data_IF_963194079382
#
_entry.id   IF_963194079382
#
_cell.length_a   1.000
_cell.length_b   1.000
_cell.length_c   1.000
_cell.angle_alpha   90.00
_cell.angle_beta   90.00
_cell.angle_gamma   90.00
#
_symmetry.space_group_name_H-M   'P 1'
#
loop_
_entity.id
_entity.type
_entity.pdbx_description
1 polymer ?
#
# COMPACT_ATOMS: atom_id res chain seq x y z
N UNK A 1 -41.62 42.34 67.34
CA UNK A 1 -42.50 43.41 66.93
C UNK A 1 -42.18 43.64 65.48
N UNK A 2 -43.25 42.89 64.73
CA UNK A 2 -43.85 43.91 63.39
C UNK A 2 -42.48 43.34 62.16
N UNK A 3 -42.85 42.33 61.32
CA UNK A 3 -43.13 42.47 59.76
C UNK A 3 -42.89 43.62 59.05
N UNK A 4 -42.24 42.89 58.13
CA UNK A 4 -42.10 43.10 56.54
C UNK A 4 -40.59 43.01 55.60
N UNK A 5 -41.10 42.59 54.44
CA UNK A 5 -41.70 42.18 52.93
C UNK A 5 -41.12 40.97 52.14
N UNK A 6 -41.68 40.95 51.71
CA UNK A 6 -41.97 40.01 50.61
C UNK A 6 -41.56 40.37 48.99
N UNK A 7 -40.72 39.88 48.69
CA UNK A 7 -40.21 39.99 47.21
C UNK A 7 -40.24 38.46 46.71
N UNK A 8 -41.69 38.23 45.43
CA UNK A 8 -41.49 37.09 44.93
C UNK A 8 -41.17 37.46 43.17
N UNK A 9 -39.75 36.86 43.13
CA UNK A 9 -39.00 37.00 41.79
C UNK A 9 -39.75 35.60 41.61
N UNK A 10 -40.68 35.54 40.50
CA UNK A 10 -41.22 34.45 39.72
C UNK A 10 -40.45 34.24 38.44
N UNK A 11 -39.29 33.72 38.25
CA UNK A 11 -38.98 32.81 37.07
C UNK A 11 -38.76 31.41 36.56
N UNK A 12 -39.43 31.55 35.58
CA UNK A 12 -40.10 30.60 34.44
C UNK A 12 -39.16 29.76 34.20
N UNK A 13 -38.46 28.53 34.10
CA UNK A 13 -37.41 27.70 33.94
C UNK A 13 -37.97 26.87 32.55
N UNK A 14 -37.78 27.49 30.96
CA UNK A 14 -38.13 26.39 30.82
C UNK A 14 -37.48 25.59 30.31
N UNK A 15 -37.27 24.00 30.59
CA UNK A 15 -36.79 22.78 30.07
C UNK A 15 -36.75 22.73 28.82
N UNK A 16 -35.43 23.28 28.12
CA UNK A 16 -35.50 22.66 26.37
C UNK A 16 -35.03 20.94 26.75
N UNK A 17 -35.52 20.08 26.46
CA UNK A 17 -35.35 18.49 26.32
C UNK A 17 -34.30 18.74 24.92
N UNK A 18 -33.04 18.78 24.94
CA UNK A 18 -32.18 17.99 23.58
C UNK A 18 -32.57 16.75 23.82
N UNK A 19 -32.84 16.48 22.36
CA UNK A 19 -33.04 14.95 21.67
C UNK A 19 -31.72 14.71 21.79
N UNK A 20 -30.85 14.07 22.32
CA UNK A 20 -29.73 13.67 21.91
C UNK A 20 -29.59 12.75 20.26
N UNK A 21 -29.05 13.14 19.69
CA UNK A 21 -28.95 12.50 17.93
C UNK A 21 -27.91 11.57 18.12
N UNK A 22 -27.90 10.42 18.11
CA UNK A 22 -27.27 9.03 17.68
C UNK A 22 -26.46 9.80 16.89
N UNK A 23 -24.81 9.80 17.36
CA UNK A 23 -24.28 10.03 15.88
C UNK A 23 -24.28 8.14 15.07
N UNK A 24 -23.74 8.40 13.89
CA UNK A 24 -23.90 7.05 13.53
C UNK A 24 -22.38 6.74 14.17
N UNK A 25 -22.30 5.26 14.59
CA UNK A 25 -20.81 4.31 14.72
C UNK A 25 -20.15 4.51 13.96
N UNK A 26 -19.25 5.05 14.38
CA UNK A 26 -18.09 5.21 13.42
C UNK A 26 -17.32 3.86 13.07
N UNK A 27 -17.55 3.35 11.36
CA UNK A 27 -17.24 1.99 11.16
C UNK A 27 -15.92 1.95 11.41
N UNK A 28 -15.33 0.84 12.66
CA UNK A 28 -14.03 0.29 13.49
C UNK A 28 -13.01 0.42 12.37
N UNK A 29 -11.94 1.82 12.74
CA UNK A 29 -10.66 1.62 11.60
C UNK A 29 -9.94 0.04 11.30
N UNK A 30 -9.78 -0.39 10.07
CA UNK A 30 -8.68 -1.55 10.42
C UNK A 30 -7.66 -1.21 10.51
N UNK A 31 -7.05 -2.03 11.74
CA UNK A 31 -5.83 -1.69 12.10
C UNK A 31 -5.22 -2.65 11.53
N UNK A 32 -3.67 -2.63 11.60
CA UNK A 32 -2.75 -4.15 11.48
C UNK A 32 -2.42 -4.57 12.69
N UNK A 33 -2.86 -6.21 13.28
CA UNK A 33 -2.47 -7.16 13.84
C UNK A 33 -1.43 -7.23 14.34
N UNK A 34 -1.02 -8.29 15.74
CA UNK A 34 0.70 -8.31 15.82
C UNK A 34 1.49 -8.48 14.52
N UNK A 35 2.51 -7.34 14.62
CA UNK A 35 2.92 -7.24 13.08
C UNK A 35 4.27 -8.85 13.40
N UNK A 36 4.57 -9.03 13.24
CA UNK A 36 6.29 -9.92 12.95
C UNK A 36 7.15 -9.70 12.10
N UNK A 37 8.94 -10.21 11.91
CA UNK A 37 9.43 -10.56 11.25
C UNK A 37 9.03 -11.83 10.75
N UNK A 38 9.08 -12.37 9.10
CA UNK A 38 8.87 -13.38 8.92
C UNK A 38 10.39 -13.51 7.92
N UNK A 39 11.13 -12.64 7.74
CA UNK A 39 12.61 -12.85 7.68
C UNK A 39 13.31 -11.50 7.26
N UNK A 40 14.39 -11.78 8.07
CA UNK A 40 15.94 -11.12 7.94
C UNK A 40 16.71 -11.07 6.86
N UNK A 41 16.97 -10.20 6.06
CA UNK A 41 17.82 -10.32 4.66
C UNK A 41 19.45 -9.66 4.73
N UNK A 42 20.37 -10.27 4.18
CA UNK A 42 21.42 -10.06 4.42
C UNK A 42 21.56 -8.53 4.02
N UNK A 43 22.11 -7.58 4.44
CA UNK A 43 22.62 -6.00 3.85
C UNK A 43 23.66 -6.07 3.11
N UNK A 44 24.67 -6.94 3.69
CA UNK A 44 26.36 -7.26 3.27
C UNK A 44 25.94 -7.58 1.79
N UNK A 45 25.12 -8.69 1.53
CA UNK A 45 24.72 -9.19 -0.04
C UNK A 45 23.70 -8.25 -0.89
N UNK A 46 23.55 -7.27 -0.49
CA UNK A 46 22.39 -6.53 -0.99
C UNK A 46 21.23 -6.51 -1.05
N UNK A 47 20.54 -7.54 -0.65
CA UNK A 47 19.23 -7.78 -0.09
C UNK A 47 18.70 -6.83 0.42
N UNK A 48 18.08 -6.32 0.04
CA UNK A 48 17.10 -4.87 0.28
C UNK A 48 15.92 -4.73 -0.71
N UNK A 49 14.62 -5.37 -0.29
CA UNK A 49 13.75 -5.73 -0.52
C UNK A 49 12.81 -4.31 -1.48
N UNK A 50 12.67 -4.62 -2.69
CA UNK A 50 12.09 -3.26 -2.83
C UNK A 50 10.30 -3.15 -3.08
N UNK A 51 10.22 -4.69 -3.88
CA UNK A 51 9.03 -4.58 -4.18
C UNK A 51 8.75 -6.46 -3.93
N UNK A 52 7.22 -6.43 -3.75
CA UNK A 52 6.92 -7.58 -3.43
C UNK A 52 5.81 -7.93 -3.80
N UNK A 53 5.50 -9.25 -4.56
CA UNK A 53 3.56 -9.88 -5.29
C UNK A 53 4.12 -11.66 -4.36
N UNK A 54 2.42 -11.25 -4.43
CA UNK A 54 1.64 -12.81 -3.83
C UNK A 54 1.83 -14.02 -4.43
N UNK A 55 1.97 -14.97 -4.21
CA UNK A 55 1.89 -16.04 -5.07
C UNK A 55 0.47 -17.26 -4.44
N UNK A 56 0.03 -17.91 -5.33
CA UNK A 56 -1.50 -18.67 -4.96
C UNK A 56 -1.21 -19.46 -4.31
N UNK A 57 0.00 -20.29 -3.62
CA UNK A 57 0.29 -20.75 -2.46
C UNK A 57 0.63 -20.09 -1.19
N UNK A 58 0.83 -18.52 -1.29
CA UNK A 58 1.22 -18.02 -0.09
C UNK A 58 2.87 -17.59 0.10
N UNK A 59 3.82 -17.70 -1.43
CA UNK A 59 4.40 -17.67 -1.16
C UNK A 59 4.91 -16.58 -1.75
N UNK A 60 6.01 -15.45 -1.27
CA UNK A 60 5.87 -13.96 -2.24
C UNK A 60 7.27 -14.05 -3.09
N UNK A 61 7.15 -13.34 -3.96
CA UNK A 61 7.92 -12.90 -5.31
C UNK A 61 8.63 -11.60 -4.89
N UNK A 62 9.76 -11.13 -4.87
CA UNK A 62 10.74 -9.95 -4.07
C UNK A 62 11.62 -9.89 -4.54
N UNK A 63 11.74 -8.25 -5.24
CA UNK A 63 12.88 -7.70 -5.79
C UNK A 63 13.80 -7.26 -5.02
N UNK A 64 15.11 -7.99 -4.95
CA UNK A 64 16.06 -7.26 -4.01
C UNK A 64 17.10 -6.14 -4.77
N UNK A 65 16.76 -5.58 -4.67
CA UNK A 65 17.31 -3.72 -5.40
C UNK A 65 18.79 -4.02 -5.75
N UNK A 66 19.72 -4.06 -4.65
CA UNK A 66 20.93 -4.05 -5.13
C UNK A 66 21.76 -4.96 -5.11
N UNK A 67 21.17 -6.29 -4.64
CA UNK A 67 21.62 -8.14 -5.49
C UNK A 67 21.22 -7.90 -6.87
N UNK A 68 20.22 -7.01 -7.36
CA UNK A 68 19.87 -7.49 -8.91
C UNK A 68 19.16 -8.58 -8.59
N UNK A 69 18.45 -9.47 -7.73
CA UNK A 69 17.68 -10.30 -7.61
C UNK A 69 16.28 -10.79 -7.34
N UNK A 70 15.58 -11.47 -8.65
CA UNK A 70 14.49 -11.93 -8.25
C UNK A 70 14.04 -12.82 -7.21
N UNK A 71 13.14 -13.25 -6.03
CA UNK A 71 13.46 -14.07 -5.15
C UNK A 71 12.28 -14.54 -4.40
N UNK A 72 12.28 -15.66 -3.95
CA UNK A 72 10.69 -16.32 -3.78
C UNK A 72 11.37 -16.58 -2.27
N UNK A 73 10.57 -16.14 -1.40
CA UNK A 73 10.34 -16.83 -0.21
C UNK A 73 9.06 -17.68 -0.02
N UNK A 74 9.30 -18.75 0.46
CA UNK A 74 8.47 -19.71 0.38
C UNK A 74 7.38 -19.72 1.80
N UNK A 75 6.40 -20.33 2.11
CA UNK A 75 5.32 -20.01 3.07
C UNK A 75 6.22 -21.26 4.53
N UNK A 76 6.97 -21.84 4.26
CA UNK A 76 7.98 -22.31 5.16
C UNK A 76 9.09 -21.88 5.20
N UNK A 77 9.45 -20.81 4.73
CA UNK A 77 10.31 -19.22 4.97
C UNK A 77 11.61 -20.51 4.49
N UNK A 78 11.74 -21.13 3.15
CA UNK A 78 12.92 -20.97 2.21
C UNK A 78 13.07 -19.85 1.35
N UNK A 79 14.26 -19.49 1.29
CA UNK A 79 14.42 -18.33 0.29
C UNK A 79 15.10 -19.08 -0.89
N UNK A 80 14.54 -18.83 -1.97
CA UNK A 80 15.01 -18.99 -3.71
C UNK A 80 15.57 -18.20 -4.52
N UNK A 81 16.67 -17.96 -5.02
CA UNK A 81 16.82 -16.79 -6.09
C UNK A 81 15.95 -17.90 -7.12
N UNK A 82 15.21 -16.74 -7.96
CA UNK A 82 14.49 -17.07 -9.49
C UNK A 82 15.25 -16.65 -10.57
N UNK A 83 16.12 -15.48 -9.99
CA UNK A 83 16.63 -15.58 -11.28
C UNK A 83 17.75 -13.43 -11.36
N UNK A 84 18.65 -13.34 -11.27
CA UNK A 84 19.60 -12.50 -10.85
C UNK A 84 19.93 -11.53 -12.79
N UNK A 85 19.35 -10.23 -12.64
CA UNK A 85 19.64 -9.58 -13.52
C UNK A 85 21.15 -8.91 -13.83
N UNK A 86 21.74 -9.06 -15.22
CA UNK A 86 23.26 -8.74 -15.41
C UNK A 86 23.48 -6.82 -14.80
N UNK A 87 24.38 -7.33 -13.59
CA UNK A 87 25.23 -6.12 -13.52
C UNK A 87 25.71 -4.99 -14.95
N UNK A 88 24.85 -3.53 -14.55
CA UNK A 88 25.89 -2.81 -15.45
C UNK A 88 27.48 -2.65 -15.52
N UNK A 89 27.83 -2.22 -16.79
CA UNK A 89 29.64 -1.53 -16.25
C UNK A 89 30.03 -1.34 -15.35
N UNK A 90 30.94 -1.82 -14.91
CA UNK A 90 31.65 -1.15 -13.26
C UNK A 90 31.99 0.33 -13.81
N UNK A 91 31.29 1.01 -12.47
CA UNK A 91 31.71 3.07 -12.75
C UNK A 91 30.42 3.69 -13.71
N UNK A 92 29.47 2.43 -13.78
CA UNK A 92 27.77 3.01 -14.52
C UNK A 92 27.22 3.67 -13.02
N UNK A 93 26.92 5.01 -13.16
CA UNK A 93 25.94 5.65 -11.91
C UNK A 93 24.64 5.39 -12.80
N UNK A 94 24.08 4.50 -11.57
CA UNK A 94 22.51 5.03 -11.94
C UNK A 94 21.58 5.87 -11.27
N UNK A 95 20.65 6.75 -12.51
CA UNK A 95 20.04 8.00 -11.89
C UNK A 95 19.38 7.71 -10.54
N UNK A 96 19.10 8.72 -9.52
CA UNK A 96 18.87 8.76 -7.73
C UNK A 96 19.68 7.95 -7.30
N UNK A 97 19.78 6.80 -7.41
CA UNK A 97 20.46 5.27 -6.90
C UNK A 97 21.81 5.55 -6.51
N UNK A 98 22.43 6.35 -7.76
CA UNK A 98 24.12 5.83 -7.70
C UNK A 98 24.51 4.58 -8.11
N UNK A 99 24.13 3.43 -8.23
CA UNK A 99 24.01 2.07 -8.46
C UNK A 99 22.62 1.36 -9.32
N UNK A 100 22.90 0.27 -9.70
CA UNK A 100 21.51 -0.25 -10.46
C UNK A 100 20.43 -1.07 -9.44
N UNK A 101 19.46 -0.80 -9.63
CA UNK A 101 18.39 -0.73 -8.90
C UNK A 101 17.34 -1.86 -9.47
N UNK A 102 16.45 -2.72 -9.32
CA UNK A 102 15.22 -3.35 -9.36
C UNK A 102 14.40 -2.91 -8.57
N UNK A 103 13.23 -2.45 -9.21
CA UNK A 103 12.22 -2.01 -9.07
C UNK A 103 10.57 -2.93 -8.80
N UNK A 104 9.18 -2.27 -8.99
CA UNK A 104 8.30 -2.73 -8.96
C UNK A 104 8.14 -4.35 -10.17
N UNK A 105 7.61 -5.29 -9.31
CA UNK A 105 7.26 -6.77 -9.76
C UNK A 105 5.72 -7.22 -10.10
N UNK A 106 5.50 -7.52 -11.11
CA UNK A 106 4.22 -8.13 -11.56
C UNK A 106 4.46 -9.75 -11.70
N UNK A 107 3.10 -10.35 -11.30
CA UNK A 107 3.08 -11.98 -11.27
C UNK A 107 1.76 -12.08 -12.24
N UNK A 108 2.13 -13.07 -13.10
CA UNK A 108 0.84 -13.07 -14.70
C UNK A 108 0.66 -14.75 -13.78
N UNK A 109 -0.90 -15.14 -14.03
CA UNK A 109 -1.45 -16.26 -13.67
C UNK A 109 -0.14 -17.69 -13.93
N UNK A 110 0.50 -17.18 -15.23
CA UNK A 110 1.38 -18.53 -15.54
C UNK A 110 2.30 -18.63 -15.05
N UNK A 111 2.84 -17.44 -13.71
CA UNK A 111 3.95 -18.01 -13.54
C UNK A 111 5.02 -16.92 -14.19
N UNK A 112 4.49 -16.19 -14.75
CA UNK A 112 6.01 -15.39 -15.70
C UNK A 112 5.80 -14.07 -14.60
N UNK A 113 7.05 -13.51 -14.17
CA UNK A 113 7.54 -12.24 -13.39
C UNK A 113 7.95 -11.42 -14.87
N UNK A 114 7.47 -10.27 -14.40
CA UNK A 114 7.72 -8.76 -14.82
C UNK A 114 8.17 -8.13 -13.95
N UNK A 115 9.82 -7.56 -13.63
CA UNK A 115 10.01 -6.71 -12.83
C UNK A 115 10.74 -5.24 -13.81
N UNK A 116 11.01 -4.29 -13.16
CA UNK A 116 11.43 -2.87 -13.29
C UNK A 116 12.79 -2.75 -13.10
N UNK A 117 14.04 -2.60 -14.04
CA UNK A 117 15.44 -2.57 -13.67
C UNK A 117 16.01 -0.99 -14.07
N UNK A 118 16.44 -0.40 -13.67
CA UNK A 118 17.10 0.85 -13.57
C UNK A 118 18.58 0.48 -13.68
N UNK A 119 19.20 0.68 -14.44
CA UNK A 119 20.35 0.56 -14.31
C UNK A 119 21.32 1.25 -15.28
N UNK A 120 20.70 2.63 -14.96
CA UNK A 120 21.81 3.48 -15.75
C UNK A 120 22.44 3.22 -17.01
N UNK A 121 22.09 2.57 -18.30
CA UNK A 121 22.23 2.25 -19.23
C UNK A 121 21.39 2.00 -20.62
N UNK A 122 21.36 2.21 -21.42
CA UNK A 122 20.21 2.13 -22.05
C UNK A 122 19.77 0.73 -22.79
N UNK A 123 20.98 -0.26 -22.63
CA UNK A 123 21.11 -1.56 -23.10
C UNK A 123 20.59 -2.64 -22.04
N UNK A 124 20.44 -2.11 -20.49
CA UNK A 124 19.84 -2.70 -19.35
C UNK A 124 18.48 -2.11 -18.92
N UNK A 125 18.50 -0.27 -19.15
CA UNK A 125 17.31 0.07 -17.84
C UNK A 125 16.17 -0.47 -18.96
N UNK A 126 15.23 -0.52 -18.30
CA UNK A 126 13.51 -1.43 -18.85
C UNK A 126 13.05 -2.18 -17.80
N UNK A 127 11.97 -3.09 -18.88
CA UNK A 127 11.14 -3.99 -18.33
C UNK A 127 11.77 -5.14 -18.71
N UNK A 128 11.65 -5.78 -17.76
CA UNK A 128 12.57 -7.57 -17.75
C UNK A 128 11.21 -8.67 -17.20
N UNK A 129 11.58 -9.90 -18.25
CA UNK A 129 10.48 -10.56 -17.59
C UNK A 129 11.32 -11.80 -17.55
N UNK A 130 10.67 -12.80 -16.57
CA UNK A 130 11.17 -14.15 -15.97
C UNK A 130 10.31 -14.95 -15.89
N UNK A 131 10.11 -15.97 -17.15
CA UNK A 131 9.49 -17.06 -16.74
C UNK A 131 9.87 -18.65 -16.46
N UNK A 132 9.01 -19.29 -15.50
CA UNK A 132 9.47 -20.44 -14.73
C UNK A 132 10.33 -21.15 -15.54
N UNK A 133 11.65 -21.21 -14.59
CA UNK A 133 12.85 -21.72 -15.17
C UNK A 133 13.70 -21.38 -16.48
N UNK A 134 13.36 -20.12 -16.56
CA UNK A 134 14.26 -19.14 -17.91
C UNK A 134 15.13 -18.30 -17.04
N UNK A 135 15.83 -17.77 -17.84
CA UNK A 135 16.91 -16.62 -17.74
C UNK A 135 16.00 -15.37 -17.42
N UNK A 136 16.16 -14.24 -16.84
CA UNK A 136 15.73 -13.35 -16.67
C UNK A 136 15.98 -12.46 -18.43
N UNK A 137 14.72 -11.99 -19.08
CA UNK A 137 15.29 -11.15 -20.53
C UNK A 137 14.96 -9.89 -20.37
N UNK A 138 15.16 -8.83 -20.88
CA UNK A 138 14.91 -7.90 -21.36
C UNK A 138 13.72 -7.47 -22.65
N UNK A 139 12.49 -7.50 -22.18
CA UNK A 139 11.72 -7.30 -22.97
C UNK A 139 11.26 -5.80 -23.54
N UNK A 140 10.79 -4.71 -23.11
CA UNK A 140 10.95 -3.43 -23.13
C UNK A 140 12.36 -2.32 -22.92
N UNK A 141 13.26 -1.70 -23.70
CA UNK A 141 13.96 -0.81 -23.38
C UNK A 141 13.35 0.45 -22.67
N UNK A 142 13.72 0.28 -21.69
CA UNK A 142 13.59 2.58 -21.23
C UNK A 142 14.66 3.20 -21.31
N UNK A 143 14.93 4.18 -21.43
CA UNK A 143 15.67 5.20 -21.52
C UNK A 143 16.98 5.28 -20.04
N UNK A 144 18.25 5.45 -20.95
CA UNK A 144 19.24 5.38 -19.60
C UNK A 144 18.90 6.15 -18.14
N UNK A 145 18.56 7.21 -18.16
CA UNK A 145 18.36 8.16 -17.35
C UNK A 145 17.12 7.25 -16.44
N UNK A 146 15.91 6.75 -17.27
CA UNK A 146 14.40 6.05 -16.51
C UNK A 146 15.25 5.22 -14.92
N UNK A 147 14.04 5.92 -14.11
CA UNK A 147 14.24 5.11 -12.79
C UNK A 147 13.03 4.56 -12.38
N UNK A 148 12.46 3.66 -13.29
CA UNK A 148 11.48 2.52 -13.51
C UNK A 148 11.38 2.03 -11.86
N UNK A 149 10.29 2.29 -11.08
CA UNK A 149 9.99 2.31 -9.99
C UNK A 149 8.20 1.50 -9.25
N UNK A 150 7.27 1.55 -9.74
CA UNK A 150 5.89 1.09 -9.46
C UNK A 150 5.67 0.15 -10.59
N UNK A 151 5.37 -0.82 -10.40
CA UNK A 151 4.97 -1.84 -11.82
C UNK A 151 3.01 -2.57 -10.79
N UNK A 152 2.47 -2.31 -12.07
CA UNK A 152 0.83 -2.82 -12.23
C UNK A 152 0.67 -3.58 -13.98
N UNK A 153 0.07 -4.31 -13.75
CA UNK A 153 -1.28 -4.97 -14.96
C UNK A 153 -2.36 -4.60 -14.90
N UNK A 154 -2.66 -4.35 -16.43
CA UNK A 154 -4.03 -3.81 -16.51
C UNK A 154 -4.70 -3.53 -17.97
N UNK A 155 -5.72 -4.16 -18.54
CA UNK A 155 -6.22 -4.18 -19.72
C UNK A 155 -5.21 -5.03 -20.55
N UNK A 156 -4.39 -6.33 -20.47
CA UNK A 156 -3.59 -6.45 -20.64
C UNK A 156 -2.08 -5.58 -20.94
N UNK A 157 -2.21 -4.49 -20.66
CA UNK A 157 -0.78 -3.64 -20.69
C UNK A 157 -0.26 -3.24 -19.34
N UNK A 158 1.32 -3.60 -19.25
CA UNK A 158 1.79 -3.03 -18.01
C UNK A 158 1.89 -1.67 -17.95
N UNK A 159 2.19 -0.88 -16.75
CA UNK A 159 1.76 0.38 -16.46
C UNK A 159 2.94 0.90 -15.07
N UNK A 160 3.94 1.37 -15.60
CA UNK A 160 5.16 1.78 -14.95
C UNK A 160 5.56 3.39 -14.33
N UNK A 161 5.80 3.42 -13.41
CA UNK A 161 6.17 5.03 -12.55
C UNK A 161 7.46 5.08 -13.34
N UNK A 162 7.84 6.36 -13.06
CA UNK A 162 9.36 6.69 -13.73
C UNK A 162 10.05 7.84 -12.59
N UNK A 163 10.60 7.46 -11.61
CA UNK A 163 10.62 8.39 -10.60
C UNK A 163 11.44 9.52 -11.08
N UNK A 164 12.88 9.57 -12.15
CA UNK A 164 13.44 10.42 -12.41
C UNK A 164 12.69 11.10 -13.22
N UNK A 165 12.03 10.93 -14.76
CA UNK A 165 11.22 11.37 -15.41
C UNK A 165 9.59 12.13 -15.34
N UNK A 166 9.02 11.75 -13.61
CA UNK A 166 8.24 12.18 -13.62
C UNK A 166 6.69 11.65 -14.13
N UNK A 167 6.95 10.62 -14.77
CA UNK A 167 6.35 9.77 -15.92
C UNK A 167 5.28 8.56 -15.43
N UNK A 168 4.15 8.39 -16.21
CA UNK A 168 4.18 6.53 -16.28
C UNK A 168 3.97 6.52 -17.29
N UNK A 169 4.95 5.16 -17.60
CA UNK A 169 4.83 4.47 -19.15
C UNK A 169 3.74 3.49 -19.15
N UNK A 170 3.51 2.78 -20.33
CA UNK A 170 2.46 1.93 -20.73
C UNK A 170 3.35 1.34 -21.90
N UNK A 171 3.15 -0.05 -21.48
CA UNK A 171 3.76 -1.29 -22.09
C UNK A 171 3.12 -2.09 -22.71
N UNK A 172 3.46 -3.07 -23.61
CA UNK A 172 2.96 -4.73 -23.40
C UNK A 172 3.67 -5.39 -23.46
N UNK A 173 3.18 -6.82 -22.73
CA UNK A 173 3.62 -7.87 -21.85
C UNK A 173 5.06 -8.37 -23.12
N UNK A 174 4.65 -8.41 -24.66
CA UNK A 174 5.47 -8.68 -25.43
C UNK A 174 6.49 -7.85 -26.09
N UNK A 175 6.62 -6.63 -25.34
CA UNK A 175 7.79 -5.66 -25.80
C UNK A 175 7.42 -4.99 -26.98
N UNK A 176 6.27 -5.36 -28.08
CA UNK A 176 6.12 -4.44 -29.68
C UNK A 176 5.73 -3.14 -29.09
N UNK A 177 5.15 -2.80 -27.48
CA UNK A 177 4.72 -1.26 -28.00
C UNK A 177 5.15 -0.53 -26.22
N UNK A 178 5.81 0.12 -26.11
CA UNK A 178 5.84 1.26 -25.26
C UNK A 178 6.20 2.90 -25.25
N UNK A 179 5.25 3.40 -24.06
CA UNK A 179 5.26 5.24 -25.01
C UNK A 179 4.87 5.53 -23.52
N UNK A 180 5.31 7.05 -23.19
CA UNK A 180 4.88 7.82 -21.81
C UNK A 180 2.97 7.56 -21.97
N UNK A 181 2.50 6.99 -20.65
CA UNK A 181 1.51 7.38 -21.03
C UNK A 181 0.94 8.65 -20.40
N UNK A 182 1.05 9.36 -19.61
CA UNK A 182 1.23 10.16 -18.47
C UNK A 182 2.67 10.92 -18.04
N UNK A 183 2.53 12.27 -18.69
CA UNK A 183 3.79 13.08 -17.96
C UNK A 183 2.76 14.39 -17.22
N UNK A 184 3.04 14.73 -15.80
CA UNK A 184 1.94 15.95 -15.26
C UNK A 184 3.15 16.12 -14.40
N UNK A 185 3.43 17.77 -13.91
CA UNK A 185 3.93 18.32 -12.85
C UNK A 185 3.75 17.61 -11.65
N UNK A 186 2.47 16.87 -11.15
CA UNK A 186 2.12 16.48 -10.02
C UNK A 186 2.65 15.00 -9.84
N UNK A 187 3.28 14.22 -10.85
CA UNK A 187 4.41 13.25 -11.11
C UNK A 187 5.83 13.39 -10.65
N UNK A 188 6.02 14.57 -10.82
CA UNK A 188 7.53 14.97 -11.16
C UNK A 188 7.69 15.34 -9.66
N UNK A 189 9.25 14.96 -9.25
CA UNK A 189 9.89 15.22 -8.24
C UNK A 189 9.98 16.49 -7.93
N UNK A 190 9.90 17.05 -6.28
CA UNK A 190 10.41 18.67 -6.12
C UNK A 190 11.28 18.88 -6.47
N UNK A 191 12.09 18.33 -6.17
CA UNK A 191 13.80 18.54 -6.04
C UNK A 191 14.39 17.41 -7.29
N UNK A 192 15.56 18.41 -8.26
CA UNK A 192 16.42 17.22 -9.20
C UNK A 192 16.80 16.45 -8.78
N UNK A 193 17.06 15.75 -7.42
CA UNK A 193 17.58 14.45 -6.63
C UNK A 193 16.51 13.91 -6.10
N UNK A 194 15.17 14.60 -5.94
CA UNK A 194 14.23 13.59 -5.10
C UNK A 194 13.93 12.63 -6.49
N UNK A 195 12.82 11.98 -5.94
CA UNK A 195 11.99 10.82 -6.45
C UNK A 195 10.69 10.92 -7.17
N UNK A 196 10.15 11.64 -8.15
CA UNK A 196 9.26 11.87 -8.42
C UNK A 196 7.94 10.59 -8.28
N UNK A 197 7.30 10.20 -9.53
CA UNK A 197 6.27 9.60 -9.60
C UNK A 197 6.68 7.80 -9.11
N UNK A 198 6.25 7.39 -7.65
CA UNK A 198 7.03 5.88 -7.39
C UNK A 198 6.45 4.80 -6.86
N UNK A 199 5.28 4.59 -5.88
CA UNK A 199 4.64 3.23 -5.87
C UNK A 199 3.40 3.69 -7.29
N UNK A 200 2.90 2.45 -7.78
CA UNK A 200 1.87 2.12 -8.33
C UNK A 200 1.04 0.81 -8.48
N UNK A 201 -0.18 1.52 -8.19
CA UNK A 201 -1.16 0.61 -8.20
C UNK A 201 -2.71 0.74 -9.16
N UNK A 202 -3.52 -0.58 -9.56
CA UNK A 202 -4.45 0.02 -10.27
C UNK A 202 -5.95 -0.38 -9.67
N UNK A 203 -6.69 0.89 -9.59
CA UNK A 203 -8.05 -0.16 -9.13
C UNK A 203 -9.08 0.62 -9.77
N UNK A 204 -10.33 0.12 -9.93
CA UNK A 204 -11.54 0.93 -10.19
C UNK A 204 -10.91 1.48 -11.93
N UNK A 205 -10.60 1.07 -12.69
CA UNK A 205 -10.29 1.42 -13.69
C UNK A 205 -9.27 3.14 -14.05
N UNK A 206 -8.29 2.86 -12.69
CA UNK A 206 -7.49 3.94 -12.28
C UNK A 206 -6.61 3.80 -12.31
N UNK A 207 -5.23 4.60 -12.45
CA UNK A 207 -4.01 3.85 -12.07
C UNK A 207 -3.82 5.01 -10.87
N UNK A 208 -3.31 4.58 -9.38
CA UNK A 208 -3.08 4.93 -8.48
C UNK A 208 -1.79 5.15 -8.21
N UNK A 209 -1.03 6.47 -8.09
CA UNK A 209 0.66 6.92 -7.84
C UNK A 209 0.74 7.16 -6.70
N UNK A 210 1.53 6.75 -5.61
CA UNK A 210 2.52 7.89 -4.85
C UNK A 210 3.79 8.52 -5.30
N UNK A 211 3.52 9.99 -5.01
CA UNK A 211 4.89 10.68 -5.73
C UNK A 211 5.73 10.88 -4.53
N UNK A 212 6.75 10.72 -4.49
CA UNK A 212 7.77 10.28 -3.40
C UNK A 212 8.03 11.14 -2.33
N UNK A 213 8.88 12.50 -3.27
CA UNK A 213 9.37 13.52 -2.48
C UNK A 213 8.35 14.43 -2.55
N UNK A 214 6.80 14.39 -2.83
CA UNK A 214 5.86 14.92 -3.10
C UNK A 214 5.21 14.77 -1.42
N UNK A 215 5.17 13.93 -1.30
CA UNK A 215 4.26 13.05 0.02
C UNK A 215 2.78 13.20 -0.37
N UNK A 216 2.51 12.94 -1.60
CA UNK A 216 1.18 12.92 -2.21
C UNK A 216 0.88 11.35 -2.69
N UNK A 217 -0.42 11.04 -2.53
CA UNK A 217 -1.13 10.11 -3.47
C UNK A 217 -2.08 10.72 -4.13
N UNK A 218 -1.98 9.95 -5.65
CA UNK A 218 -2.82 10.39 -7.05
C UNK A 218 -3.68 9.34 -7.42
N UNK A 219 -4.91 10.39 -8.48
CA UNK A 219 -5.27 9.24 -9.01
C UNK A 219 -5.82 9.82 -10.52
N UNK A 220 -5.47 8.95 -11.51
CA UNK A 220 -5.29 8.97 -12.71
C UNK A 220 -6.36 8.30 -13.55
N UNK A 221 -7.53 8.82 -14.14
CA UNK A 221 -8.60 8.13 -14.41
C UNK A 221 -8.23 6.84 -15.68
N UNK A 222 -8.59 6.14 -16.11
CA UNK A 222 -8.05 5.23 -17.36
C UNK A 222 -9.91 5.27 -17.90
N UNK A 223 -9.43 6.16 -19.05
CA UNK A 223 -10.47 6.55 -19.89
C UNK A 223 -10.78 5.62 -21.16
N UNK A 224 -11.79 5.71 -21.89
CA UNK A 224 -12.11 5.06 -23.18
C UNK A 224 -10.71 4.76 -24.05
N UNK A 225 -10.31 3.52 -24.52
CA UNK A 225 -9.20 2.59 -25.04
C UNK A 225 -7.80 3.34 -24.12
N UNK A 226 -8.30 2.98 -23.15
CA UNK A 226 -6.93 2.92 -21.92
C UNK A 226 -5.96 4.33 -21.90
N UNK A 227 -6.74 5.57 -22.28
CA UNK A 227 -5.86 7.30 -22.25
C UNK A 227 -6.11 7.75 -21.07
N UNK A 228 -5.20 8.35 -20.55
CA UNK A 228 -4.91 9.04 -19.19
C UNK A 228 -6.24 10.27 -18.99
N UNK A 229 -6.81 10.26 -17.64
CA UNK A 229 -7.59 11.06 -17.24
C UNK A 229 -6.77 12.17 -16.79
N UNK A 230 -7.42 13.37 -16.11
CA UNK A 230 -7.06 13.88 -15.31
C UNK A 230 -6.62 13.57 -14.20
N UNK A 231 -5.03 14.30 -13.57
CA UNK A 231 -4.45 14.00 -11.91
C UNK A 231 -5.24 14.30 -11.10
N UNK A 232 -6.01 13.70 -10.10
CA UNK A 232 -6.41 13.88 -8.79
C UNK A 232 -5.36 13.72 -7.83
N UNK A 233 -5.58 14.91 -6.87
CA UNK A 233 -4.63 14.31 -5.43
C UNK A 233 -5.95 13.90 -4.69
N UNK A 234 -5.41 12.81 -4.05
CA UNK A 234 -6.27 11.84 -2.89
C UNK A 234 -5.86 12.24 -2.03
N UNK A 235 -4.68 12.13 -1.35
CA UNK A 235 -3.98 12.68 -0.19
C UNK A 235 -2.55 13.48 -0.75
N UNK A 236 -2.01 13.93 0.88
CA UNK A 236 -1.03 15.00 0.63
C UNK A 236 -0.66 14.91 2.09
N UNK A 237 1.09 15.76 2.49
CA UNK A 237 1.48 15.57 3.67
C UNK A 237 1.79 13.90 3.88
N UNK A 238 1.81 12.99 3.01
CA UNK A 238 2.62 11.65 3.72
C UNK A 238 4.07 11.44 3.82
N UNK A 239 4.94 12.16 3.72
CA UNK A 239 6.29 12.08 4.11
C UNK A 239 6.60 11.34 3.15
N UNK A 240 7.43 10.27 2.80
CA UNK A 240 8.19 10.07 1.47
C UNK A 240 8.03 8.80 0.89
N UNK A 241 6.69 8.90 0.88
CA UNK A 241 5.67 7.34 0.53
C UNK A 241 6.05 6.88 -0.79
N UNK A 242 6.89 6.03 -0.63
CA UNK A 242 7.38 4.80 -1.34
C UNK A 242 5.62 3.95 -2.20
N UNK A 243 5.89 2.56 -2.23
CA UNK A 243 4.29 2.06 -2.64
C UNK A 243 3.48 1.51 -1.50
N UNK A 244 2.64 1.58 -1.86
CA UNK A 244 1.23 0.54 -1.86
C UNK A 244 0.91 0.06 -1.90
N UNK A 245 -0.40 -0.38 -1.23
CA UNK A 245 -1.34 -1.05 -1.43
C UNK A 245 -3.05 -0.73 -0.87
N UNK A 246 -3.78 -1.63 -1.20
CA UNK A 246 -5.28 -1.73 -0.57
C UNK A 246 -5.83 -2.17 0.21
N UNK A 247 -6.14 -2.19 1.17
CA UNK A 247 -6.62 -2.87 1.91
C UNK A 247 -7.96 -3.39 2.13
N UNK A 248 -8.47 -3.65 1.02
CA UNK A 248 -9.37 -4.31 -0.07
C UNK A 248 -10.68 -3.55 0.83
N UNK A 249 -10.96 -2.95 1.52
CA UNK A 249 -12.33 -2.02 1.93
C UNK A 249 -12.54 -0.69 1.23
N UNK A 250 -13.03 -0.51 0.37
CA UNK A 250 -13.20 0.71 -0.07
C UNK A 250 -11.81 1.17 -0.95
N UNK A 251 -11.29 2.91 -0.64
CA UNK A 251 -10.19 3.20 -1.62
C UNK A 251 -9.29 3.21 0.11
N UNK A 252 -9.99 2.96 0.93
CA UNK A 252 -8.30 2.64 2.01
C UNK A 252 -7.16 2.48 1.86
N UNK A 253 -6.21 3.08 1.71
CA UNK A 253 -4.56 2.27 1.19
C UNK A 253 -3.45 2.23 2.37
N UNK A 254 -2.83 1.63 2.28
CA UNK A 254 -1.75 1.27 3.35
C UNK A 254 -0.51 1.79 2.26
N UNK A 255 0.09 2.63 2.50
CA UNK A 255 1.27 3.21 2.19
C UNK A 255 2.70 3.46 2.82
N UNK A 256 3.35 2.74 2.60
CA UNK A 256 4.96 2.90 3.03
C UNK A 256 5.66 4.30 3.43
N UNK A 257 5.73 4.64 4.10
CA UNK A 257 6.49 5.96 4.09
C UNK A 257 8.16 5.23 4.60
N UNK A 258 9.04 5.63 3.67
CA UNK A 258 10.02 5.48 3.80
C UNK A 258 11.16 5.92 4.78
N UNK A 259 11.32 6.91 4.38
CA UNK A 259 12.29 7.84 5.63
C UNK A 259 11.55 7.83 6.64
N UNK A 260 9.96 8.49 6.83
CA UNK A 260 9.50 8.34 8.30
C UNK A 260 9.59 7.21 9.03
N UNK A 261 9.66 6.03 8.00
CA UNK A 261 9.89 4.67 9.00
C UNK A 261 8.74 4.23 9.58
N UNK A 262 7.50 3.57 8.61
CA UNK A 262 6.36 3.91 9.22
C UNK A 262 5.30 3.57 8.12
N UNK A 263 4.11 2.59 8.38
CA UNK A 263 3.14 2.63 7.74
C UNK A 263 1.66 2.98 7.50
N UNK A 264 1.34 4.10 6.63
CA UNK A 264 0.52 4.79 6.80
C UNK A 264 -0.69 4.21 6.28
N UNK A 265 -2.29 4.17 7.37
CA UNK A 265 -3.09 3.79 6.30
C UNK A 265 -4.08 5.19 6.30
N UNK A 266 -4.13 5.81 4.59
CA UNK A 266 -4.76 6.86 4.20
C UNK A 266 -6.15 6.03 3.76
N UNK A 267 -7.23 7.23 4.39
CA UNK A 267 -8.79 7.31 4.00
C UNK A 267 -8.82 7.99 2.56
N UNK A 268 -10.12 7.70 2.31
CA UNK A 268 -10.58 8.10 0.69
C UNK A 268 -10.56 9.91 1.03
N UNK A 269 -10.98 10.52 2.07
CA UNK A 269 -10.57 11.98 2.31
C UNK A 269 -9.79 12.14 2.64
N UNK A 270 -8.26 11.54 2.04
CA UNK A 270 -7.11 12.41 2.29
C UNK A 270 -6.62 12.28 3.95
N UNK A 271 -7.28 11.97 4.75
CA UNK A 271 -6.93 11.64 6.49
C UNK A 271 -5.75 10.80 6.64
N UNK A 272 -4.83 10.64 7.10
CA UNK A 272 -4.07 9.57 7.30
C UNK A 272 -3.66 8.92 8.75
N UNK A 273 -3.16 7.88 8.94
CA UNK A 273 -2.66 7.23 10.61
C UNK A 273 -1.42 6.76 10.31
N UNK A 274 -0.71 6.73 11.10
CA UNK A 274 0.26 5.52 10.88
C UNK A 274 -0.06 4.52 11.81
N UNK A 275 0.10 2.92 11.33
CA UNK A 275 -0.35 1.75 11.45
C UNK A 275 0.31 1.22 12.07
N UNK A 276 1.95 1.14 11.43
CA UNK A 276 3.03 0.42 11.41
C UNK A 276 4.15 1.89 12.29
N UNK A 277 5.21 1.28 13.38
CA UNK A 277 6.07 2.51 13.00
C UNK A 277 7.52 1.46 13.12
N UNK A 278 8.64 2.28 13.60
CA UNK A 278 9.92 1.53 13.86
C UNK A 278 9.98 0.53 15.33
N UNK A 279 8.80 1.25 15.93
CA UNK A 279 8.67 -0.18 17.31
C UNK A 279 7.85 -1.59 16.65
N UNK A 280 7.38 -1.66 15.91
CA UNK A 280 6.81 -2.83 14.97
C UNK A 280 7.99 -3.43 14.47
N UNK A 281 9.14 -3.66 14.32
CA UNK A 281 10.80 -4.06 13.52
C UNK A 281 10.67 -3.59 12.13
N UNK A 282 9.94 -2.19 11.72
CA UNK A 282 9.92 -1.81 10.37
C UNK A 282 11.65 -1.06 10.11
N UNK A 283 12.06 -1.37 9.19
CA UNK A 283 13.75 -0.58 8.96
C UNK A 283 13.40 -0.17 7.40
N UNK A 284 12.65 1.07 7.12
CA UNK A 284 12.36 2.05 6.48
C UNK A 284 11.51 1.46 4.83
N UNK A 285 10.18 0.74 5.27
CA UNK A 285 9.63 -0.09 4.50
C UNK A 285 9.58 0.48 2.92
N UNK A 286 9.52 -0.09 2.03
CA UNK A 286 9.36 0.30 0.60
C UNK A 286 8.21 0.27 0.06
N UNK A 287 7.53 -1.15 0.10
CA UNK A 287 6.62 -1.77 -0.37
C UNK A 287 5.32 -2.34 0.50
N UNK A 288 4.09 -2.63 0.26
CA UNK A 288 3.31 -3.52 0.84
C UNK A 288 2.47 -4.55 -0.65
N UNK A 289 2.24 -5.88 0.22
CA UNK A 289 1.27 -6.67 -0.57
C UNK A 289 0.32 -7.37 0.46
N UNK A 290 -1.29 -7.11 -0.04
CA UNK A 290 -2.04 -7.83 0.59
C UNK A 290 -2.34 -9.28 0.13
N UNK A 291 -2.53 -10.04 1.33
CA UNK A 291 -3.48 -11.43 0.44
C UNK A 291 -3.98 -11.95 1.55
N UNK A 292 -5.43 -12.00 1.57
CA UNK A 292 -6.54 -12.67 2.39
C UNK A 292 -6.49 -11.65 3.37
N UNK A 293 -6.12 -11.87 4.83
CA UNK A 293 -6.03 -10.79 5.87
C UNK A 293 -5.18 -11.13 6.42
N UNK A 294 -3.65 -10.93 5.51
CA UNK A 294 -2.52 -10.32 6.12
C UNK A 294 -1.72 -9.38 4.78
N UNK A 295 -1.33 -8.35 5.36
CA UNK A 295 0.07 -7.44 4.63
C UNK A 295 1.54 -7.89 4.97
N UNK A 296 1.67 -7.85 4.01
CA UNK A 296 3.12 -8.08 3.36
C UNK A 296 3.86 -6.74 3.50
N UNK A 297 4.95 -6.14 4.19
CA UNK A 297 5.71 -5.10 4.18
C UNK A 297 7.34 -5.74 3.78
N UNK A 298 7.80 -4.94 2.61
CA UNK A 298 9.26 -5.16 2.45
C UNK A 298 10.17 -4.29 3.23
N UNK A 299 10.89 -3.95 4.04
CA UNK A 299 11.84 -3.22 4.91
C UNK A 299 13.28 -3.10 4.11
N UNK A 300 13.89 -2.11 3.23
CA UNK A 300 14.69 -2.08 2.34
C UNK A 300 16.10 -1.72 3.30
N UNK A 301 16.00 -0.96 4.77
CA UNK A 301 16.51 -0.83 5.73
C UNK A 301 17.49 0.42 4.65
N UNK A 302 17.47 1.04 3.66
CA UNK A 302 18.08 2.12 2.88
C UNK A 302 18.46 3.48 3.78
N UNK A 303 18.02 3.58 5.00
CA UNK A 303 18.26 4.59 5.59
C UNK A 303 18.76 4.67 7.15
N UNK A 304 18.22 3.42 7.79
CA UNK A 304 18.80 2.81 9.01
C UNK A 304 20.07 1.96 8.72
N UNK A 305 20.16 1.46 7.98
CA UNK A 305 21.33 0.34 7.71
C UNK A 305 21.26 -0.63 8.43
N UNK A 306 20.43 -1.29 8.70
CA UNK A 306 20.68 -2.00 10.19
C UNK A 306 19.91 -3.80 10.01
N UNK A 307 18.72 -4.19 9.39
CA UNK A 307 18.31 -4.91 9.13
C UNK A 307 17.58 -5.27 8.36
N UNK A 308 17.17 -5.10 6.92
CA UNK A 308 16.52 -5.31 5.95
C UNK A 308 15.83 -6.59 6.08
N UNK A 309 14.45 -6.68 6.37
CA UNK A 309 13.51 -7.68 6.57
C UNK A 309 12.01 -7.47 5.82
N UNK A 310 11.75 -8.64 6.22
CA UNK A 310 9.83 -8.53 5.87
C UNK A 310 8.98 -8.73 6.59
N UNK A 311 8.23 -8.02 6.79
CA UNK A 311 7.02 -8.13 8.23
C UNK A 311 6.14 -8.98 7.54
N UNK A 312 4.88 -9.69 8.16
CA UNK A 312 3.64 -10.12 7.73
C UNK A 312 2.94 -9.76 9.00
N UNK A 313 1.42 -8.57 8.50
CA UNK A 313 0.74 -8.06 9.88
C UNK A 313 -0.35 -9.07 9.56
N UNK A 314 -1.64 -9.07 10.17
CA UNK A 314 -2.94 -9.50 10.26
C UNK A 314 -3.67 -8.30 10.01
N UNK A 315 -4.43 -8.38 9.10
CA UNK A 315 -5.83 -6.91 9.04
C UNK A 315 -6.73 -7.45 9.83
N UNK A 316 -6.80 -6.37 10.86
CA UNK A 316 -7.72 -6.84 11.76
C UNK A 316 -9.14 -5.58 11.36
N UNK A 317 -9.80 -6.54 11.09
CA UNK A 317 -11.56 -5.88 11.29
C UNK A 317 -11.95 -5.72 12.23
N UNK A 318 -12.11 -4.61 13.01
CA UNK A 318 -12.96 -4.52 14.13
C UNK A 318 -14.51 -5.07 13.87
N UNK A 319 -14.70 -6.17 13.63
CA UNK A 319 -16.26 -6.77 13.80
C UNK A 319 -17.28 -5.65 14.56
N UNK A 320 -17.83 -5.77 14.78
CA UNK A 320 -18.71 -4.98 15.35
C UNK A 320 -19.32 -5.84 15.98
N UNK A 321 -19.19 -5.40 17.45
CA UNK A 321 -19.76 -5.97 18.89
C UNK A 321 -21.30 -5.75 18.52
N UNK A 322 -21.92 -6.55 17.89
CA UNK A 322 -23.64 -6.79 18.40
C UNK A 322 -23.55 -6.81 19.91
N UNK A 323 -24.21 -6.17 20.27
CA UNK A 323 -24.08 -5.78 21.37
C UNK A 323 -26.07 -6.65 21.74
N UNK A 324 -25.54 -7.39 22.12
CA UNK A 324 -26.70 -8.29 22.91
C UNK A 324 -27.64 -7.30 23.56
N UNK A 325 -28.91 -7.09 23.52
CA UNK A 325 -29.50 -6.30 23.96
C UNK A 325 -30.26 -7.68 25.01
N UNK A 326 -29.22 -7.43 26.29
CA UNK A 326 -29.98 -8.25 27.35
C UNK A 326 -30.73 -7.55 27.81
N UNK A 327 -31.94 -6.90 27.63
CA UNK A 327 -32.80 -5.83 28.54
C UNK A 327 -34.25 -6.73 28.92
N UNK A 328 -34.57 -7.21 29.98
CA UNK A 328 -35.16 -7.04 30.92
C UNK A 328 -36.92 -6.61 30.53
N UNK A 329 -36.99 -8.14 30.28
CA UNK A 329 -38.59 -7.93 30.40
C UNK A 329 -39.69 -8.91 31.73
N UNK A 330 -39.00 -7.96 32.88
CA UNK A 330 -39.82 -8.23 33.91
C UNK A 330 -41.20 -7.54 33.65
N UNK A 331 -42.36 -8.08 33.62
CA UNK A 331 -43.52 -7.20 33.63
C UNK A 331 -44.87 -7.86 33.59
N UNK A 332 -45.46 -9.10 34.81
CA UNK A 332 -47.04 -8.87 34.68
C UNK A 332 -47.85 -9.86 34.30
N UNK A 333 -47.89 -10.99 35.23
CA UNK A 333 -50.03 -10.92 35.17
C UNK A 333 -50.25 -12.47 34.20
N UNK A 334 -50.40 -13.60 34.66
CA UNK A 334 -51.27 -14.12 35.22
C UNK A 334 -51.24 -15.94 35.27
N UNK A 335 -51.45 -15.96 37.21
CA UNK A 335 -51.30 -17.16 37.24
C UNK A 335 -52.73 -17.87 36.71
N UNK A 336 -53.21 -18.97 35.65
CA UNK A 336 -54.51 -19.48 35.40
C UNK A 336 -53.95 -20.94 36.43
N UNK A 337 -55.40 -21.44 36.93
CA UNK A 337 -55.21 -22.57 37.91
C UNK A 337 -55.27 -23.70 37.05
N UNK A 338 -54.78 -25.00 37.44
CA UNK A 338 -54.99 -26.25 36.80
C UNK A 338 -56.59 -26.85 36.92
N UNK A 339 -57.26 -27.00 35.39
CA UNK A 339 -58.02 -27.77 34.98
C UNK A 339 -58.11 -29.04 34.45
N UNK A 340 -58.94 -29.90 34.58
CA UNK A 340 -58.80 -31.13 34.76
C UNK A 340 -58.81 -32.51 33.92
N UNK A 341 -58.11 -33.37 33.99
CA UNK A 341 -57.98 -34.62 32.96
C UNK A 341 -59.38 -35.50 33.06
N UNK A 342 -60.26 -36.10 32.30
CA UNK A 342 -60.78 -36.73 32.37
C UNK A 342 -61.36 -36.88 31.22
N UNK A 343 -60.68 -38.62 30.45
CA UNK A 343 -61.69 -39.44 29.18
C UNK A 343 -61.62 -38.87 27.65
#
# INVERSE_FOLDING_TARGET
MRISSRIRITATATVVAFAGAALPASAGTPGLGSPHIIRHLDLAAGQQPENLTTEPNGSLDVTMSFAHQIVRLTADRGTHVLGTLPAPPTGTDAPLTGRAFIGGIVRLPDGTLYVLYSAGTADLTGLWRLRPGDVPSRVVPLPANSVPNGLALHGGYLYATDSSLGAIWRMTPDGTAAAVWKKAPELAARTPSGFGANGLKIRDNAVWVTTMDKGTLLRVPIGRHGTPGTVHTVAAGLGAVDDFTFTGHGDDVLAADNAGNRVELIRPDGSHTAVLTAADGLQNPTSLARRGDTVYVADASYYTHTDPNLIAAPVELLEHVRVRDDAAGAGQRAAAGPGPRRS
#
